data_IF_150221588808
#
_entry.id   IF_150221588808
#
_cell.length_a   1.000
_cell.length_b   1.000
_cell.length_c   1.000
_cell.angle_alpha   90.00
_cell.angle_beta   90.00
_cell.angle_gamma   90.00
#
_symmetry.space_group_name_H-M   'P 1'
#
loop_
_entity.id
_entity.type
_entity.pdbx_description
1 polymer ?
#
# COMPACT_ATOMS: atom_id res chain seq x y z
N UNK A 1 -4.32 -10.61 12.83
CA UNK A 1 -3.18 -10.91 11.36
C UNK A 1 -2.62 -10.11 10.73
N UNK A 2 -1.04 -9.66 10.21
CA UNK A 2 -0.22 -8.95 10.02
C UNK A 2 -0.88 -8.28 8.72
N UNK A 3 -1.68 -7.14 9.14
CA UNK A 3 -2.05 -5.92 8.04
C UNK A 3 -1.10 -5.47 7.76
N UNK A 4 0.09 -5.52 7.84
CA UNK A 4 1.29 -4.76 7.05
C UNK A 4 2.65 -5.28 6.41
N UNK A 5 2.22 -5.47 5.35
CA UNK A 5 2.97 -6.08 4.00
C UNK A 5 3.94 -5.52 3.44
N UNK A 6 5.43 -6.06 2.90
CA UNK A 6 6.15 -5.11 2.20
C UNK A 6 5.62 -4.51 1.08
N UNK A 7 6.76 -3.80 -0.08
CA UNK A 7 5.63 -3.66 -1.28
C UNK A 7 6.06 -4.25 -2.13
N UNK A 8 7.55 -4.95 -2.04
CA UNK A 8 7.44 -6.45 -3.11
C UNK A 8 5.91 -7.52 -2.64
N UNK A 9 5.66 -7.46 -1.73
CA UNK A 9 4.72 -8.77 -1.26
C UNK A 9 3.51 -8.33 -1.62
N UNK A 10 2.54 -7.26 -1.61
CA UNK A 10 1.78 -6.58 -1.75
C UNK A 10 1.68 -6.56 -3.42
N UNK A 11 2.73 -6.00 -4.15
CA UNK A 11 2.93 -5.97 -5.61
C UNK A 11 2.57 -7.90 -6.13
N UNK A 12 3.11 -8.53 -5.70
CA UNK A 12 2.61 -10.24 -5.87
C UNK A 12 1.36 -10.34 -5.66
N UNK A 13 0.46 -9.54 -4.65
CA UNK A 13 -0.90 -10.21 -4.16
C UNK A 13 -1.55 -9.03 -5.20
N UNK A 14 -1.93 -7.90 -5.32
CA UNK A 14 -2.35 -7.27 -5.86
C UNK A 14 -2.36 -7.05 -7.15
N UNK A 15 -1.01 -7.65 -7.86
CA UNK A 15 -0.68 -7.19 -9.51
C UNK A 15 -0.55 -6.12 -9.72
N UNK A 16 -0.37 -5.23 -8.40
CA UNK A 16 0.23 -3.91 -8.81
C UNK A 16 2.10 -3.92 -8.93
N UNK A 17 2.77 -3.10 -10.14
CA UNK A 17 3.71 -3.21 -9.69
C UNK A 17 4.78 -2.32 -8.69
N UNK A 18 5.50 -2.49 -8.46
CA UNK A 18 6.15 -1.39 -7.07
C UNK A 18 6.11 0.01 -7.80
N UNK A 19 6.73 0.46 -8.83
CA UNK A 19 6.48 1.64 -9.58
C UNK A 19 5.50 2.34 -9.46
N UNK A 20 3.87 1.61 -9.29
CA UNK A 20 2.54 2.12 -9.17
C UNK A 20 2.79 2.60 -8.37
N UNK A 21 2.94 1.76 -7.10
CA UNK A 21 2.60 1.77 -5.51
C UNK A 21 3.35 2.67 -4.86
N UNK A 22 4.45 2.83 -5.80
CA UNK A 22 5.44 4.14 -5.06
C UNK A 22 4.80 5.68 -5.56
N UNK A 23 4.56 5.35 -7.18
CA UNK A 23 3.93 6.90 -7.60
C UNK A 23 2.46 6.73 -7.12
N UNK A 24 1.57 6.23 -6.54
CA UNK A 24 0.50 6.21 -5.63
C UNK A 24 0.51 7.09 -4.45
N UNK A 25 1.78 6.64 -3.56
CA UNK A 25 2.35 7.19 -2.75
C UNK A 25 2.91 8.39 -2.75
N UNK A 26 3.48 8.87 -4.26
CA UNK A 26 4.48 10.21 -4.19
C UNK A 26 3.52 11.11 -4.40
N UNK A 27 2.12 10.84 -5.43
CA UNK A 27 1.05 11.70 -6.21
C UNK A 27 -0.12 11.65 -4.90
N UNK A 28 0.35 11.28 -3.51
CA UNK A 28 -0.60 11.69 -2.15
C UNK A 28 -2.44 10.98 -2.33
N UNK A 29 -1.99 10.19 -3.61
CA UNK A 29 -3.45 8.70 -3.28
C UNK A 29 -3.33 8.00 -2.21
N UNK A 30 -1.86 7.60 -1.82
CA UNK A 30 -2.11 6.90 -0.75
C UNK A 30 -2.11 7.64 0.87
N UNK A 31 -2.07 7.45 1.87
CA UNK A 31 -1.86 8.40 2.85
C UNK A 31 -0.99 7.66 3.90
N UNK A 32 0.09 8.53 4.44
CA UNK A 32 1.28 7.60 5.05
C UNK A 32 -0.08 7.71 6.86
N UNK A 33 0.50 6.38 7.33
CA UNK A 33 0.00 5.86 8.59
C UNK A 33 -1.13 5.49 8.21
N UNK A 34 -1.47 5.90 6.96
CA UNK A 34 -3.30 4.81 6.82
C UNK A 34 -2.71 3.83 5.65
N UNK A 35 -2.21 4.36 4.29
CA UNK A 35 -2.00 3.32 3.67
C UNK A 35 -1.02 2.65 3.66
N UNK A 36 -0.14 3.64 3.80
CA UNK A 36 1.61 2.86 3.91
C UNK A 36 1.97 3.65 5.43
N UNK A 37 3.05 3.05 5.91
CA UNK A 37 4.19 3.19 7.07
C UNK A 37 5.36 3.00 6.66
N UNK A 38 6.08 3.50 7.65
CA UNK A 38 7.81 3.42 7.76
C UNK A 38 8.01 2.29 9.13
N UNK A 39 8.54 1.27 8.52
CA UNK A 39 8.41 0.27 9.61
C UNK A 39 9.85 0.78 10.39
N UNK A 40 10.31 0.44 11.52
CA UNK A 40 11.64 0.32 12.54
C UNK A 40 12.28 0.53 11.64
N UNK A 41 12.42 -0.69 10.78
CA UNK A 41 13.55 -0.67 10.00
C UNK A 41 14.14 0.22 8.13
N UNK A 42 13.16 1.01 8.10
CA UNK A 42 13.40 2.21 7.41
C UNK A 42 12.70 1.45 6.20
N UNK A 43 11.97 0.53 6.38
CA UNK A 43 11.20 0.03 4.71
C UNK A 43 9.84 0.59 5.18
N UNK A 44 9.66 0.82 3.78
CA UNK A 44 7.77 0.80 3.32
C UNK A 44 7.22 -0.18 3.56
N UNK A 45 6.29 -0.21 4.36
CA UNK A 45 5.09 -1.45 4.62
C UNK A 45 3.50 -0.81 4.28
N UNK A 46 2.82 -1.49 3.55
CA UNK A 46 1.58 -1.06 2.64
C UNK A 46 0.73 -1.90 3.96
N UNK A 47 -0.64 -0.84 4.41
CA UNK A 47 -2.09 -2.26 5.02
C UNK A 47 -2.72 -2.28 4.08
N UNK A 48 -2.59 -3.79 3.57
CA UNK A 48 -3.55 -4.33 2.60
C UNK A 48 -4.66 -4.11 2.90
N UNK A 49 -5.50 -4.02 4.26
CA UNK A 49 -7.20 -3.63 4.82
C UNK A 49 -7.58 -2.47 3.84
N UNK A 50 -6.26 -1.41 4.06
CA UNK A 50 -6.95 0.30 3.67
C UNK A 50 -6.74 0.62 1.91
N UNK A 51 -6.17 -0.76 1.39
CA UNK A 51 -5.73 -0.36 0.39
C UNK A 51 -6.93 -0.87 -0.45
N UNK A 52 -7.03 -2.41 -0.31
CA UNK A 52 -8.57 -2.70 -0.51
C UNK A 52 -10.01 -1.81 -0.28
N UNK A 53 -9.86 -1.38 1.12
CA UNK A 53 -10.97 -0.71 1.09
C UNK A 53 -11.03 0.66 0.17
N UNK A 54 -9.98 1.42 -0.73
CA UNK A 54 -9.97 2.49 -0.96
C UNK A 54 -10.06 1.72 -2.56
N UNK A 55 -9.59 0.55 -3.37
CA UNK A 55 -10.18 0.02 -4.67
C UNK A 55 -11.88 -0.09 -4.23
N UNK A 56 -12.29 -0.56 -3.30
CA UNK A 56 -13.63 -1.21 -3.47
C UNK A 56 -14.14 -0.03 -3.48
N UNK A 57 -13.64 1.22 -2.93
CA UNK A 57 -14.45 2.82 -2.85
C UNK A 57 -14.37 3.50 -4.36
N UNK A 58 -13.34 3.05 -4.80
CA UNK A 58 -13.21 3.35 -6.48
C UNK A 58 -13.37 2.36 -7.60
N UNK A 59 -13.96 1.76 -7.51
CA UNK A 59 -14.88 0.77 -8.23
C UNK A 59 -16.46 1.04 -8.30
N UNK A 60 -17.16 1.45 -7.71
CA UNK A 60 -18.10 1.99 -6.86
C UNK A 60 -18.89 3.28 -7.78
#
# INVERSE_FOLDING_TARGET
MNKWVTIKKFAEASGYSEDAIRAKTKNGTWLYRKHFTKGPDGRIMINVEEVNQWLENTAA
#
